data_IF_795142156553
#
_entry.id   IF_795142156553
#
_cell.length_a   1.000
_cell.length_b   1.000
_cell.length_c   1.000
_cell.angle_alpha   90.00
_cell.angle_beta   90.00
_cell.angle_gamma   90.00
#
_symmetry.space_group_name_H-M   'P 1'
#
loop_
_entity.id
_entity.type
_entity.pdbx_description
1 polymer ?
#
# COMPACT_ATOMS: atom_id res chain seq x y z
N UNK A 1 -17.92 12.85 25.04
CA UNK A 1 -17.66 12.46 23.80
C UNK A 1 -18.02 10.82 23.60
N UNK A 2 -18.28 10.71 22.24
CA UNK A 2 -18.71 9.62 21.47
C UNK A 2 -16.98 9.10 21.91
N UNK A 3 -16.92 7.66 22.74
CA UNK A 3 -16.04 6.91 23.02
C UNK A 3 -16.43 5.45 22.01
N UNK A 4 -15.02 5.59 21.32
CA UNK A 4 -15.20 4.99 19.78
C UNK A 4 -14.66 3.95 20.57
N UNK A 5 -15.13 2.74 20.88
CA UNK A 5 -14.52 1.51 20.87
C UNK A 5 -13.87 0.74 19.56
N UNK A 6 -12.49 0.60 20.21
CA UNK A 6 -12.24 -0.32 18.72
C UNK A 6 -11.99 -1.56 19.06
N UNK A 7 -13.18 -2.09 19.02
CA UNK A 7 -12.96 -3.78 19.14
C UNK A 7 -12.78 -4.98 17.40
N UNK A 8 -12.00 -6.24 18.43
CA UNK A 8 -11.78 -6.40 16.67
C UNK A 8 -13.08 -7.34 16.36
N UNK A 9 -13.74 -7.04 14.97
CA UNK A 9 -14.88 -7.49 14.70
C UNK A 9 -14.99 -8.77 13.77
N UNK A 10 -13.74 -9.36 13.78
CA UNK A 10 -13.67 -10.70 13.19
C UNK A 10 -11.99 -10.76 13.43
N UNK A 11 -11.79 -12.07 13.10
CA UNK A 11 -10.52 -12.85 12.81
C UNK A 11 -9.46 -12.59 11.76
N UNK A 12 -10.22 -11.60 10.75
CA UNK A 12 -9.38 -11.52 9.52
C UNK A 12 -9.71 -10.27 9.54
N UNK A 13 -8.16 -9.08 9.09
CA UNK A 13 -8.12 -7.52 8.34
C UNK A 13 -8.25 -7.18 7.31
N UNK A 14 -8.95 -5.73 6.93
CA UNK A 14 -9.14 -5.03 5.96
C UNK A 14 -8.68 -4.20 5.48
N UNK A 15 -7.93 -3.39 4.44
CA UNK A 15 -7.50 -2.12 4.93
C UNK A 15 -7.60 -1.51 3.35
N UNK A 16 -8.00 -0.30 3.22
CA UNK A 16 -8.22 0.19 2.40
C UNK A 16 -7.05 1.77 2.33
N UNK A 17 -6.31 1.73 1.36
CA UNK A 17 -5.24 2.72 1.27
C UNK A 17 -5.61 3.96 0.00
N UNK A 18 -6.32 5.32 0.30
CA UNK A 18 -7.04 6.07 -0.13
C UNK A 18 -6.11 7.59 -0.51
N UNK A 19 -4.52 7.26 -0.14
CA UNK A 19 -3.46 8.60 0.30
C UNK A 19 -3.49 9.25 1.18
N UNK A 20 -2.80 10.11 1.81
CA UNK A 20 -3.10 11.39 2.79
C UNK A 20 -3.27 12.84 2.38
N UNK A 21 -4.44 13.05 3.13
CA UNK A 21 -4.61 14.49 3.02
C UNK A 21 -6.22 15.02 3.23
N UNK A 22 -6.10 16.34 2.96
CA UNK A 22 -7.87 16.57 2.17
C UNK A 22 -8.28 16.23 0.97
N UNK A 23 -9.18 16.15 0.54
CA UNK A 23 -9.69 16.00 -0.97
C UNK A 23 -8.70 15.75 -1.82
N UNK A 24 -8.47 14.26 -1.88
CA UNK A 24 -6.81 13.97 -2.26
C UNK A 24 -7.47 13.35 -3.80
N UNK A 25 -8.84 13.23 -3.88
CA UNK A 25 -9.76 12.53 -5.22
C UNK A 25 -8.70 11.43 -5.72
N UNK A 26 -8.17 10.57 -4.83
CA UNK A 26 -7.72 9.19 -4.94
C UNK A 26 -6.47 9.76 -5.91
N UNK A 27 -5.73 10.92 -5.95
CA UNK A 27 -4.36 10.82 -6.35
C UNK A 27 -3.18 11.39 -5.82
N UNK A 28 -3.09 10.39 -4.95
CA UNK A 28 -1.56 10.42 -4.10
C UNK A 28 -0.56 9.03 -4.83
N UNK A 29 0.37 9.69 -4.35
CA UNK A 29 1.63 8.34 -4.81
C UNK A 29 2.55 8.26 -3.20
N UNK A 30 2.04 6.92 -2.77
CA UNK A 30 3.26 6.56 -1.78
C UNK A 30 4.31 6.50 -1.43
N UNK A 31 5.09 7.61 -1.15
CA UNK A 31 7.10 7.24 -1.12
C UNK A 31 7.33 5.91 -0.44
N UNK A 32 8.26 5.60 -1.03
CA UNK A 32 8.87 4.56 -0.49
C UNK A 32 9.24 4.44 0.45
N UNK A 33 9.56 5.49 1.38
CA UNK A 33 9.55 5.17 2.69
C UNK A 33 8.06 5.70 3.66
N UNK A 34 7.37 5.82 3.02
CA UNK A 34 5.89 5.42 3.54
C UNK A 34 5.31 4.06 3.30
N UNK A 35 5.89 3.41 2.53
CA UNK A 35 5.63 1.82 2.28
C UNK A 35 6.37 0.93 3.38
N UNK A 36 7.60 1.91 3.27
CA UNK A 36 8.18 0.98 4.62
C UNK A 36 7.79 1.04 5.80
N UNK A 37 6.73 2.18 6.41
CA UNK A 37 6.55 2.01 7.56
C UNK A 37 5.32 1.82 7.82
N UNK A 38 4.46 1.50 6.07
CA UNK A 38 3.52 0.65 5.99
C UNK A 38 4.10 -1.19 5.98
N UNK A 39 4.37 -1.39 5.57
CA UNK A 39 5.18 -2.89 5.72
C UNK A 39 5.73 -3.49 7.20
N UNK A 40 6.37 -2.33 8.01
CA UNK A 40 6.59 -2.73 8.99
C UNK A 40 5.22 -2.53 10.02
N UNK A 41 4.05 -2.01 9.95
CA UNK A 41 3.23 -2.15 10.91
C UNK A 41 2.26 -3.76 10.63
N UNK A 42 2.47 -3.86 9.28
CA UNK A 42 1.76 -5.27 8.52
C UNK A 42 2.25 -6.55 9.66
N UNK A 43 3.46 -6.83 10.19
CA UNK A 43 3.57 -7.68 10.94
C UNK A 43 2.83 -7.74 12.28
N UNK A 44 2.53 -6.51 12.72
CA UNK A 44 1.32 -6.79 13.70
C UNK A 44 -0.06 -7.05 13.59
N UNK A 45 -0.20 -6.42 12.26
CA UNK A 45 -1.69 -7.10 11.63
C UNK A 45 -2.03 -8.47 11.86
N UNK A 46 -0.69 -9.03 10.88
CA UNK A 46 -0.54 -10.69 11.01
C UNK A 46 -0.98 -11.22 11.97
N UNK A 47 0.09 -10.52 13.11
CA UNK A 47 -0.31 -11.45 14.62
C UNK A 47 -1.93 -11.39 15.30
N UNK A 48 -2.09 -10.29 14.62
CA UNK A 48 -3.91 -10.45 15.87
C UNK A 48 -4.63 -11.03 14.46
N UNK A 49 -4.67 -11.29 13.11
CA UNK A 49 -4.98 -11.65 12.49
C UNK A 49 -4.96 -12.64 11.65
N UNK A 50 -6.03 -14.05 11.22
CA UNK A 50 -5.82 -14.90 9.97
C UNK A 50 -5.34 -14.70 9.11
N UNK A 51 -6.09 -13.60 8.60
CA UNK A 51 -6.15 -13.17 6.79
C UNK A 51 -6.37 -12.05 7.14
N UNK A 52 -5.23 -11.24 6.54
CA UNK A 52 -5.07 -9.53 6.00
C UNK A 52 -5.25 -9.51 4.29
N UNK A 53 -6.27 -8.48 3.87
CA UNK A 53 -7.41 -8.38 3.02
C UNK A 53 -6.28 -6.43 2.82
N UNK A 54 -5.59 -6.76 1.69
CA UNK A 54 -5.03 -5.14 1.29
C UNK A 54 -5.63 -4.23 -0.17
N UNK A 55 -5.43 -3.27 0.07
CA UNK A 55 -6.09 -2.50 -1.35
C UNK A 55 -5.92 -1.07 -1.31
N UNK A 56 -4.74 -0.59 -2.43
CA UNK A 56 -4.80 0.60 -3.10
C UNK A 56 -5.94 0.77 -3.65
N UNK A 57 -6.08 2.00 -3.07
CA UNK A 57 -7.37 2.46 -3.61
C UNK A 57 -6.73 3.91 -4.63
N UNK A 58 -5.46 4.37 -4.08
CA UNK A 58 -5.17 5.62 -4.91
C UNK A 58 -4.76 5.22 -6.17
N UNK A 59 -5.85 5.46 -7.05
CA UNK A 59 -5.95 4.43 -8.56
C UNK A 59 -5.58 5.51 -9.75
N UNK A 60 -4.94 6.96 -9.23
CA UNK A 60 -4.83 8.05 -10.59
C UNK A 60 -3.62 7.43 -10.84
N UNK A 61 -3.16 8.14 -12.17
CA UNK A 61 -1.89 7.76 -12.38
C UNK A 61 -1.58 6.29 -12.46
N UNK A 62 -2.29 5.14 -12.06
CA UNK A 62 -1.72 3.60 -12.22
C UNK A 62 -0.98 3.69 -10.15
N UNK A 63 -1.03 4.99 -9.41
CA UNK A 63 0.03 4.63 -8.30
C UNK A 63 -0.32 3.61 -7.22
N UNK A 64 -1.70 3.05 -7.03
CA UNK A 64 -2.17 1.75 -6.60
C UNK A 64 -1.29 0.64 -6.77
N UNK A 65 -1.30 0.71 -8.35
CA UNK A 65 -0.22 -0.64 -9.12
C UNK A 65 0.79 -0.74 -8.13
N UNK A 66 1.85 0.92 -8.49
CA UNK A 66 3.13 0.82 -7.92
C UNK A 66 3.16 0.77 -6.09
N UNK A 67 2.22 1.34 -6.11
CA UNK A 67 2.22 0.87 -4.44
C UNK A 67 2.24 -0.30 -3.77
N UNK A 68 1.31 -0.69 -4.50
CA UNK A 68 1.30 -2.68 -4.20
C UNK A 68 2.50 -3.21 -4.68
N UNK A 69 2.91 -2.96 -5.51
CA UNK A 69 3.90 -3.71 -6.15
C UNK A 69 5.62 -3.19 -5.33
N UNK A 70 5.64 -2.38 -4.78
CA UNK A 70 6.51 -1.83 -3.82
C UNK A 70 6.15 -2.60 -1.82
N UNK A 71 5.10 -2.69 -1.78
CA UNK A 71 4.76 -3.26 -0.64
C UNK A 71 4.89 -4.73 -0.72
N UNK A 72 4.75 -5.48 -1.79
CA UNK A 72 4.35 -6.93 -1.70
C UNK A 72 6.29 -6.91 -2.14
N UNK A 73 7.25 -5.73 -2.67
CA UNK A 73 9.07 -6.16 -3.08
C UNK A 73 9.64 -6.35 -1.39
N UNK A 74 9.18 -5.83 -0.61
CA UNK A 74 9.45 -5.58 1.34
C UNK A 74 8.62 -6.99 2.22
N UNK A 75 7.46 -7.44 1.66
CA UNK A 75 6.67 -8.02 2.45
C UNK A 75 6.94 -10.17 1.60
N UNK A 76 6.89 -9.78 0.74
CA UNK A 76 7.20 -10.85 -0.01
C UNK A 76 7.94 -11.27 -1.30
N UNK A 77 8.13 -12.44 -1.60
CA UNK A 77 8.82 -12.75 -3.31
C UNK A 77 7.92 -12.35 -4.47
N UNK A 78 8.31 -10.79 -4.93
CA UNK A 78 7.68 -11.18 -6.59
C UNK A 78 7.78 -12.04 -7.43
N UNK A 79 6.71 -12.52 -7.83
CA UNK A 79 6.93 -13.07 -9.91
C UNK A 79 8.03 -12.29 -10.37
N UNK A 80 7.82 -12.97 -11.90
CA UNK A 80 8.92 -12.51 -12.86
C UNK A 80 7.67 -11.28 -13.39
N UNK A 81 7.12 -11.35 -13.82
CA UNK A 81 5.63 -10.88 -14.41
C UNK A 81 5.78 -8.94 -13.31
N UNK A 82 5.72 -9.68 -11.97
CA UNK A 82 5.40 -7.67 -10.90
C UNK A 82 6.61 -7.28 -10.88
N UNK A 83 7.80 -7.89 -10.94
CA UNK A 83 9.16 -7.28 -11.03
C UNK A 83 9.56 -6.49 -11.76
N UNK A 84 8.99 -7.41 -13.42
CA UNK A 84 8.85 -6.39 -14.54
C UNK A 84 8.27 -5.20 -14.68
N UNK A 85 7.02 -5.27 -14.13
CA UNK A 85 5.95 -4.17 -14.04
C UNK A 85 6.42 -2.86 -12.75
N UNK A 86 6.85 -3.54 -11.79
CA UNK A 86 8.24 -2.68 -10.99
C UNK A 86 9.12 -1.57 -11.30
N UNK A 87 9.54 -2.42 -12.11
CA UNK A 87 10.88 -1.87 -12.98
C UNK A 87 10.38 -0.67 -14.04
N UNK A 88 9.56 -0.95 -14.58
CA UNK A 88 8.88 0.12 -15.97
C UNK A 88 8.50 0.93 -15.21
N UNK A 89 7.66 1.35 -13.74
CA UNK A 89 7.04 2.29 -12.94
C UNK A 89 8.62 3.45 -12.56
N UNK A 90 9.43 2.45 -12.03
CA UNK A 90 10.99 2.59 -11.30
C UNK A 90 11.33 3.41 -12.57
N UNK A 91 11.83 3.30 -13.84
CA UNK A 91 12.27 3.71 -14.95
C UNK A 91 11.40 5.24 -15.68
N UNK A 92 10.40 4.82 -15.53
CA UNK A 92 9.29 5.78 -16.19
C UNK A 92 9.45 7.45 -15.24
N UNK A 93 9.49 6.88 -13.79
CA UNK A 93 10.12 7.99 -12.98
C UNK A 93 11.17 8.83 -13.21
N UNK A 94 12.30 7.45 -13.37
CA UNK A 94 13.64 8.39 -13.81
C UNK A 94 13.79 9.39 -15.22
N UNK A 95 13.15 9.06 -16.07
CA UNK A 95 12.55 9.99 -17.20
C UNK A 95 12.15 11.44 -17.08
N UNK A 96 11.37 11.95 -15.83
CA UNK A 96 10.91 13.07 -15.75
C UNK A 96 12.00 14.05 -15.01
N UNK A 97 13.04 13.18 -14.37
CA UNK A 97 14.07 14.01 -13.49
C UNK A 97 15.11 14.93 -14.74
N UNK A 98 15.17 14.94 -15.96
CA UNK A 98 16.21 15.25 -16.71
C UNK A 98 15.04 16.69 -17.60
#
# INVERSE_FOLDING_TARGET
PLELKTEQTADWSFIRFHGRGKQIWFDYRYSQEEISKLASRFEQIKSQSSVVYVYFNNHYGANAVENALQLLEITTNLTSAQRSMLNQFKMKSSRFVE
#
